data_IF_317521313085
#
_entry.id   IF_317521313085
#
_cell.length_a   1.000
_cell.length_b   1.000
_cell.length_c   1.000
_cell.angle_alpha   90.00
_cell.angle_beta   90.00
_cell.angle_gamma   90.00
#
_symmetry.space_group_name_H-M   'P 1'
#
loop_
_entity.id
_entity.type
_entity.pdbx_description
1 polymer ?
#
# COMPACT_ATOMS: atom_id res chain seq x y z
N UNK A 1 -36.72 -61.95 -18.25
CA UNK A 1 -35.41 -62.14 -18.76
C UNK A 1 -34.65 -60.67 -19.01
N UNK A 2 -33.60 -60.42 -19.00
CA UNK A 2 -32.79 -59.36 -19.23
C UNK A 2 -33.45 -57.98 -19.12
N UNK A 3 -32.69 -57.09 -18.06
CA UNK A 3 -31.86 -56.66 -17.65
C UNK A 3 -30.62 -56.12 -18.55
N UNK A 4 -31.31 -54.94 -18.91
CA UNK A 4 -30.24 -53.67 -19.56
C UNK A 4 -30.34 -52.49 -18.53
N UNK A 5 -29.08 -52.52 -17.77
CA UNK A 5 -28.74 -51.09 -17.25
C UNK A 5 -28.09 -50.26 -17.99
N UNK A 6 -28.61 -49.36 -17.98
CA UNK A 6 -27.91 -48.21 -18.94
C UNK A 6 -27.30 -47.13 -17.35
N UNK A 7 -25.97 -47.34 -17.15
CA UNK A 7 -24.88 -46.90 -16.58
C UNK A 7 -24.72 -45.56 -17.06
N UNK A 8 -24.90 -44.35 -17.02
CA UNK A 8 -24.15 -43.27 -17.18
C UNK A 8 -23.24 -42.97 -16.74
N UNK A 9 -22.02 -43.00 -16.81
CA UNK A 9 -20.69 -42.49 -16.82
C UNK A 9 -20.75 -41.16 -15.56
N UNK A 10 -21.47 -40.91 -13.93
CA UNK A 10 -20.63 -40.05 -14.23
C UNK A 10 -19.80 -40.76 -12.20
N UNK A 11 -18.40 -40.35 -13.04
CA UNK A 11 -17.14 -41.02 -12.10
C UNK A 11 -16.22 -39.39 -12.32
N UNK A 12 -16.94 -38.87 -11.34
CA UNK A 12 -15.32 -38.05 -10.43
C UNK A 12 -14.58 -37.02 -10.92
N UNK A 13 -15.14 -35.91 -10.83
CA UNK A 13 -14.02 -34.61 -10.40
C UNK A 13 -14.87 -34.30 -9.22
N UNK A 14 -14.26 -34.95 -8.18
CA UNK A 14 -14.65 -34.37 -6.70
C UNK A 14 -12.90 -34.81 -6.33
N UNK A 15 -12.68 -33.38 -5.66
CA UNK A 15 -11.91 -33.63 -4.70
C UNK A 15 -10.41 -33.25 -4.95
N UNK A 16 -9.66 -32.98 -5.90
CA UNK A 16 -8.23 -31.52 -5.49
C UNK A 16 -8.98 -31.18 -4.52
N UNK A 17 -9.12 -32.00 -3.17
CA UNK A 17 -8.98 -30.96 -1.75
C UNK A 17 -7.68 -30.44 -1.66
N UNK A 18 -7.23 -28.91 -1.78
CA UNK A 18 -5.93 -28.65 -1.48
C UNK A 18 -5.33 -29.03 -0.13
N UNK A 19 -4.82 -30.23 -0.68
CA UNK A 19 -3.70 -30.65 0.73
C UNK A 19 -3.29 -29.78 1.02
N UNK A 20 -3.39 -29.21 2.18
CA UNK A 20 -2.78 -27.75 3.25
C UNK A 20 -1.75 -28.81 3.77
N UNK A 21 -0.72 -28.28 2.94
CA UNK A 21 0.59 -28.83 3.25
C UNK A 21 0.85 -28.41 4.71
N UNK A 22 0.70 -28.65 5.82
CA UNK A 22 1.13 -28.27 7.18
C UNK A 22 2.69 -28.82 7.57
N UNK A 23 3.22 -27.70 6.85
CA UNK A 23 5.01 -27.82 7.47
C UNK A 23 4.97 -27.98 8.99
N UNK A 24 5.26 -29.20 9.39
CA UNK A 24 4.88 -29.55 10.60
C UNK A 24 6.23 -29.78 12.07
N UNK A 25 7.17 -29.35 10.95
CA UNK A 25 8.42 -29.00 11.63
C UNK A 25 8.50 -27.89 12.12
N UNK A 26 7.83 -26.83 11.42
CA UNK A 26 7.93 -25.18 11.73
C UNK A 26 7.10 -25.04 13.38
N UNK A 27 6.44 -25.64 13.82
CA UNK A 27 5.90 -25.47 15.16
C UNK A 27 7.25 -25.97 16.17
N UNK A 28 7.88 -27.05 15.76
CA UNK A 28 9.17 -27.28 16.82
C UNK A 28 9.95 -26.63 17.29
N UNK A 29 10.60 -25.45 16.32
CA UNK A 29 11.47 -24.62 16.46
C UNK A 29 11.62 -24.02 17.49
N UNK A 30 12.70 -23.66 18.33
CA UNK A 30 12.83 -22.31 19.39
C UNK A 30 12.01 -21.27 18.65
N UNK A 31 11.66 -20.55 19.41
CA UNK A 31 10.93 -19.16 19.15
C UNK A 31 11.60 -18.23 18.13
N UNK A 32 12.90 -17.90 18.38
CA UNK A 32 14.29 -17.17 17.98
C UNK A 32 14.29 -17.48 16.61
N UNK A 33 14.01 -18.75 15.72
CA UNK A 33 14.16 -19.40 14.95
C UNK A 33 13.14 -19.03 13.82
N UNK A 34 12.09 -19.56 14.57
CA UNK A 34 10.48 -19.03 13.78
C UNK A 34 10.42 -17.45 14.08
N UNK A 35 10.31 -16.50 14.91
CA UNK A 35 10.93 -14.93 14.63
C UNK A 35 11.79 -14.63 13.23
N UNK A 36 13.48 -15.01 13.48
CA UNK A 36 13.74 -15.06 11.96
C UNK A 36 13.23 -15.30 10.93
N UNK A 37 12.67 -16.26 10.49
CA UNK A 37 12.03 -17.22 9.34
C UNK A 37 10.79 -15.69 9.08
N UNK A 38 10.15 -15.38 10.18
CA UNK A 38 8.65 -14.71 9.60
C UNK A 38 9.80 -12.99 9.34
N UNK A 39 10.82 -12.62 10.41
CA UNK A 39 10.90 -11.45 9.74
C UNK A 39 11.53 -11.59 8.16
N UNK A 40 12.24 -12.34 7.78
CA UNK A 40 12.33 -12.63 6.67
C UNK A 40 11.52 -12.91 5.42
N UNK A 41 10.23 -13.34 5.87
CA UNK A 41 9.37 -13.56 4.77
C UNK A 41 8.66 -12.16 4.33
N UNK A 42 8.88 -11.00 4.81
CA UNK A 42 8.47 -9.77 4.96
C UNK A 42 9.22 -9.54 3.53
N UNK A 43 8.07 -8.71 2.52
CA UNK A 43 8.10 -8.47 1.42
C UNK A 43 8.03 -6.78 0.98
N UNK A 44 8.36 -6.08 0.55
CA UNK A 44 8.25 -4.57 0.00
C UNK A 44 6.42 -4.79 -0.83
N UNK A 45 5.78 -4.05 -0.95
CA UNK A 45 4.91 -3.93 -1.89
C UNK A 45 4.32 -2.49 -1.89
N UNK A 46 3.39 -2.26 -2.52
CA UNK A 46 2.13 -0.75 -2.64
C UNK A 46 1.40 -1.21 -1.58
N UNK A 47 1.08 -0.30 -0.88
CA UNK A 47 -0.67 -0.05 0.04
C UNK A 47 -1.21 1.04 -0.57
N UNK A 48 -2.26 0.69 -0.39
CA UNK A 48 -3.13 1.69 -1.09
C UNK A 48 -4.04 2.48 -0.23
N UNK A 49 -3.71 3.75 0.33
CA UNK A 49 -4.37 4.04 1.46
C UNK A 49 -5.11 5.58 0.90
N UNK A 50 -6.65 5.05 0.40
CA UNK A 50 -7.27 6.41 -0.72
C UNK A 50 -8.40 6.84 0.65
N UNK A 51 -8.82 8.27 0.49
CA UNK A 51 -9.69 8.99 1.31
C UNK A 51 -10.70 8.79 0.33
N UNK A 52 -11.86 8.38 0.64
CA UNK A 52 -13.02 8.84 0.27
C UNK A 52 -14.20 9.80 0.51
N UNK A 53 -15.25 10.16 0.03
CA UNK A 53 -16.10 11.06 0.73
C UNK A 53 -16.59 12.28 -0.03
N UNK A 54 -17.83 12.63 0.00
CA UNK A 54 -18.23 14.17 -0.66
C UNK A 54 -17.41 15.32 0.12
N UNK A 55 -16.21 15.79 -1.19
CA UNK A 55 -15.67 16.93 -0.86
C UNK A 55 -16.27 18.42 0.36
N UNK A 56 -17.75 18.34 0.88
CA UNK A 56 -18.15 19.30 1.39
C UNK A 56 -18.16 18.70 2.50
N UNK A 57 -18.13 17.73 2.97
CA UNK A 57 -18.58 17.18 4.47
C UNK A 57 -17.02 16.38 5.18
N UNK A 58 -16.09 17.46 6.08
CA UNK A 58 -15.14 16.99 6.86
C UNK A 58 -15.56 15.76 7.66
N UNK A 59 -16.44 15.35 7.88
CA UNK A 59 -17.13 14.02 8.44
C UNK A 59 -17.42 12.86 8.19
N UNK A 60 -17.78 12.42 6.87
CA UNK A 60 -17.85 11.71 6.11
C UNK A 60 -16.54 10.69 5.31
N UNK A 61 -15.54 11.58 5.62
CA UNK A 61 -14.17 10.59 5.37
C UNK A 61 -14.02 8.91 5.38
N UNK A 62 -14.28 8.53 4.46
CA UNK A 62 -14.02 6.77 4.50
C UNK A 62 -12.81 6.67 4.10
N UNK A 63 -11.97 5.63 5.19
CA UNK A 63 -10.74 5.16 4.35
C UNK A 63 -10.92 4.08 3.43
N UNK A 64 -10.39 3.93 1.96
CA UNK A 64 -10.42 2.90 0.99
C UNK A 64 -9.15 2.39 0.83
N UNK A 65 -9.23 1.22 1.24
CA UNK A 65 -7.65 0.40 1.06
C UNK A 65 -8.38 -0.54 0.17
N UNK A 66 -7.35 -1.20 -0.87
CA UNK A 66 -8.33 -2.29 -2.01
C UNK A 66 -7.01 -3.48 -1.42
N UNK A 67 -5.47 -2.96 -0.35
CA UNK A 67 -5.23 -4.13 -0.10
C UNK A 67 -5.05 -4.81 0.73
N UNK A 68 -4.84 -5.85 0.47
CA UNK A 68 -5.12 -7.35 1.13
C UNK A 68 -4.49 -7.55 2.41
N UNK A 69 -4.99 -7.86 3.33
CA UNK A 69 -4.12 -7.88 4.94
C UNK A 69 -2.55 -9.09 4.33
N UNK A 70 -1.75 -8.63 4.22
CA UNK A 70 -0.55 -9.28 3.97
C UNK A 70 -0.66 -10.50 4.84
N UNK A 71 -0.58 -11.89 4.03
CA UNK A 71 -0.13 -13.19 4.04
C UNK A 71 0.24 -13.81 5.57
N UNK A 72 1.52 -13.09 5.52
CA UNK A 72 2.01 -13.29 7.13
C UNK A 72 1.24 -13.35 8.26
N UNK A 73 0.62 -12.31 8.52
CA UNK A 73 -0.54 -11.78 9.55
C UNK A 73 -1.74 -12.85 9.68
N UNK A 74 -2.00 -13.33 8.43
CA UNK A 74 -3.08 -14.67 8.49
C UNK A 74 -2.25 -15.71 8.67
N UNK A 75 -1.47 -16.43 8.55
CA UNK A 75 -0.76 -17.94 8.51
C UNK A 75 -0.39 -17.68 9.66
N UNK A 76 0.09 -16.88 10.62
CA UNK A 76 1.13 -16.69 11.79
C UNK A 76 0.46 -15.86 12.81
N UNK A 77 0.25 -17.03 14.42
CA UNK A 77 -0.78 -15.78 14.87
C UNK A 77 0.57 -15.29 15.96
N UNK A 78 1.61 -15.52 15.67
CA UNK A 78 2.91 -15.01 16.46
C UNK A 78 3.76 -13.85 15.25
N UNK A 79 2.92 -13.03 14.32
CA UNK A 79 3.25 -12.16 13.68
C UNK A 79 3.09 -11.16 13.97
N UNK A 80 1.66 -11.11 14.93
CA UNK A 80 1.22 -9.34 15.18
C UNK A 80 2.20 -9.17 15.97
N UNK A 81 2.86 -10.44 17.29
CA UNK A 81 3.38 -10.60 18.36
C UNK A 81 4.98 -9.74 17.85
N UNK A 82 5.56 -9.52 16.46
CA UNK A 82 6.79 -9.25 16.44
C UNK A 82 7.09 -7.73 16.15
N UNK A 83 5.76 -7.41 16.12
CA UNK A 83 5.64 -5.75 15.50
C UNK A 83 6.66 -5.78 14.12
N UNK A 84 6.40 -6.82 13.12
CA UNK A 84 6.16 -6.49 11.80
C UNK A 84 5.18 -6.11 10.76
N UNK A 85 4.29 -5.24 11.39
CA UNK A 85 2.88 -4.87 10.71
C UNK A 85 2.44 -3.90 11.72
N UNK A 86 2.08 -2.74 11.78
CA UNK A 86 0.92 -1.96 12.67
C UNK A 86 -0.35 -1.66 12.09
N UNK A 87 -1.25 -1.50 13.30
CA UNK A 87 -2.29 -0.94 12.27
C UNK A 87 -2.14 0.90 12.46
N UNK A 88 -2.52 1.31 11.06
CA UNK A 88 -2.24 2.65 10.64
C UNK A 88 -3.47 3.38 9.85
N UNK A 89 -3.70 4.70 9.90
CA UNK A 89 -4.56 5.04 9.50
C UNK A 89 -6.09 5.41 10.03
N UNK A 90 -6.15 4.72 11.34
CA UNK A 90 -7.23 4.60 11.79
C UNK A 90 -8.09 6.22 12.07
N UNK A 91 -7.15 6.63 12.57
CA UNK A 91 -7.63 8.44 12.50
C UNK A 91 -8.02 8.89 11.30
N UNK A 92 -7.98 8.73 10.69
CA UNK A 92 -8.77 8.97 9.24
C UNK A 92 -10.39 8.91 8.38
N UNK A 93 -10.26 8.20 9.45
CA UNK A 93 -11.78 7.72 9.16
C UNK A 93 -12.77 7.45 10.21
N UNK A 94 -14.16 7.73 9.79
CA UNK A 94 -14.88 7.85 11.16
C UNK A 94 -15.37 6.55 11.51
N UNK A 95 -15.52 5.75 10.75
CA UNK A 95 -15.69 4.33 10.83
C UNK A 95 -14.27 3.47 11.77
N UNK A 96 -13.45 3.70 12.25
CA UNK A 96 -11.94 2.97 12.36
C UNK A 96 -11.82 1.88 11.73
N UNK A 97 -11.81 2.37 10.53
CA UNK A 97 -11.24 0.73 9.92
C UNK A 97 -9.57 1.10 9.86
N UNK A 98 -8.81 0.46 10.08
CA UNK A 98 -7.65 0.56 9.97
C UNK A 98 -6.69 -0.49 8.17
N UNK A 99 -5.54 0.02 8.20
CA UNK A 99 -4.87 -0.44 7.42
C UNK A 99 -3.27 -1.35 8.10
N UNK A 100 -2.89 -2.41 7.28
CA UNK A 100 -1.69 -3.08 8.47
C UNK A 100 -0.61 -2.89 7.57
N UNK A 101 0.25 -1.70 7.80
CA UNK A 101 1.40 -1.06 7.17
C UNK A 101 2.67 -1.75 7.80
N UNK A 102 3.84 -1.74 7.43
CA UNK A 102 5.40 -1.86 7.54
C UNK A 102 5.95 -0.83 7.01
N UNK A 103 6.48 0.71 8.27
CA UNK A 103 6.86 1.87 7.90
C UNK A 103 7.99 1.56 7.08
N UNK A 104 8.90 0.38 7.02
CA UNK A 104 10.29 0.05 6.53
C UNK A 104 10.30 -0.20 4.95
N UNK A 105 9.54 -1.35 4.98
CA UNK A 105 9.20 -1.55 3.50
C UNK A 105 8.24 -1.35 2.47
N UNK A 106 6.44 -1.01 2.83
CA UNK A 106 5.89 -0.44 2.18
C UNK A 106 5.92 0.54 1.72
N UNK A 107 5.22 0.75 0.31
CA UNK A 107 5.48 2.37 -0.34
C UNK A 107 3.75 2.63 -0.13
N UNK A 108 3.46 3.48 0.62
CA UNK A 108 1.91 4.04 1.14
C UNK A 108 1.50 4.86 -0.64
N UNK A 109 0.48 4.75 -1.00
CA UNK A 109 -0.05 4.91 -2.27
C UNK A 109 -1.19 5.63 -1.95
N UNK A 110 -1.63 7.27 -1.95
CA UNK A 110 -2.40 8.14 -1.65
C UNK A 110 -3.38 8.01 -3.18
N UNK A 111 -2.90 7.74 -4.43
CA UNK A 111 -3.24 8.16 -5.38
C UNK A 111 -3.98 9.69 -5.68
N UNK A 112 -4.95 10.44 -5.79
CA UNK A 112 -5.23 11.47 -6.03
C UNK A 112 -6.15 12.28 -4.61
N UNK A 113 -6.06 11.04 -3.16
CA UNK A 113 -6.16 12.13 -1.93
C UNK A 113 -5.46 13.21 -1.68
N UNK A 114 -5.84 14.27 -1.20
CA UNK A 114 -5.30 15.18 -0.18
C UNK A 114 -4.39 14.79 0.66
N UNK A 115 -2.94 15.34 0.38
CA UNK A 115 -2.03 14.97 2.13
C UNK A 115 -2.39 15.33 3.07
N UNK A 116 -3.48 16.82 3.30
CA UNK A 116 -3.99 17.20 4.84
C UNK A 116 -4.76 15.57 5.68
N UNK A 117 -4.70 14.68 5.02
CA UNK A 117 -5.84 13.59 5.40
C UNK A 117 -4.91 12.67 6.22
N UNK A 118 -3.80 12.54 5.95
CA UNK A 118 -2.25 11.70 6.24
C UNK A 118 -1.56 12.27 6.96
N UNK A 119 -1.83 13.74 7.91
CA UNK A 119 -0.91 14.69 8.61
C UNK A 119 -0.54 13.99 10.19
N UNK A 120 -1.46 12.96 10.57
CA UNK A 120 -0.89 12.34 11.67
C UNK A 120 0.22 11.18 11.44
N UNK A 121 -0.03 10.09 9.64
CA UNK A 121 0.95 9.31 10.16
C UNK A 121 2.18 10.14 9.29
N UNK A 122 2.09 11.48 8.02
CA UNK A 122 3.30 11.03 7.59
C UNK A 122 4.20 11.77 7.87
N UNK A 123 4.67 11.37 9.51
CA UNK A 123 6.14 11.06 10.14
C UNK A 123 6.65 10.17 9.89
N UNK A 124 5.47 9.10 9.96
CA UNK A 124 6.21 7.35 10.00
C UNK A 124 5.96 7.16 8.55
N UNK A 125 5.34 7.86 7.48
CA UNK A 125 5.78 7.23 6.05
C UNK A 125 7.26 7.56 5.26
N UNK A 126 7.67 6.47 5.43
CA UNK A 126 9.49 6.90 4.61
C UNK A 126 9.34 6.61 3.09
N UNK A 127 7.99 6.02 2.53
CA UNK A 127 7.90 6.21 0.82
C UNK A 127 6.70 6.55 0.63
N UNK A 128 6.70 7.21 -0.16
CA UNK A 128 5.27 7.85 -0.85
C UNK A 128 4.85 7.64 -2.11
N UNK A 129 3.85 7.31 -2.25
CA UNK A 129 3.22 7.60 -3.84
C UNK A 129 2.21 8.14 -4.03
N UNK A 130 2.07 8.95 -5.17
CA UNK A 130 0.67 10.15 -5.36
C UNK A 130 0.99 10.04 -6.67
N UNK A 131 -0.79 10.31 -6.98
CA UNK A 131 -1.03 10.84 -8.06
C UNK A 131 -1.57 12.03 -8.77
N UNK A 132 -0.85 12.55 -9.94
CA UNK A 132 -1.35 14.25 -10.01
C UNK A 132 -1.07 14.24 -11.65
N UNK A 133 -1.93 15.08 -12.30
CA UNK A 133 -1.96 15.82 -13.42
C UNK A 133 -0.82 16.56 -13.30
N UNK A 134 0.07 16.08 -14.11
CA UNK A 134 1.58 17.31 -14.78
C UNK A 134 0.91 18.27 -15.07
N UNK A 135 -0.28 18.85 -15.44
CA UNK A 135 -0.98 19.48 -16.65
C UNK A 135 -1.81 20.95 -16.22
N UNK A 136 -2.29 20.53 -14.87
CA UNK A 136 -2.89 21.64 -14.28
C UNK A 136 -2.24 22.36 -13.14
N UNK A 137 -2.22 23.85 -12.93
CA UNK A 137 -1.33 24.61 -12.85
C UNK A 137 -0.69 23.79 -12.08
N UNK A 138 1.11 24.47 -12.23
CA UNK A 138 2.34 24.63 -12.19
C UNK A 138 2.27 24.59 -10.54
N UNK A 139 1.61 25.66 -10.09
CA UNK A 139 1.82 25.87 -8.37
C UNK A 139 1.39 24.69 -7.87
N UNK A 140 0.83 24.27 -7.81
CA UNK A 140 -0.26 23.47 -7.25
C UNK A 140 0.13 22.00 -6.76
N UNK A 141 0.91 21.60 -7.88
CA UNK A 141 1.79 20.34 -8.07
C UNK A 141 2.92 20.77 -7.44
N UNK A 142 3.38 21.96 -8.05
CA UNK A 142 4.70 22.51 -7.11
C UNK A 142 4.10 22.70 -5.30
N UNK A 143 3.21 23.05 -5.27
CA UNK A 143 3.25 23.43 -3.67
C UNK A 143 2.84 22.07 -3.08
N UNK A 144 2.20 21.10 -3.51
CA UNK A 144 2.32 19.58 -3.22
C UNK A 144 3.87 18.91 -3.08
N UNK A 145 4.40 19.52 -3.52
CA UNK A 145 5.68 18.37 -3.88
C UNK A 145 6.30 19.57 -3.04
N UNK A 146 6.61 20.75 -2.63
CA UNK A 146 6.72 21.72 -1.42
C UNK A 146 6.62 21.77 -0.54
N UNK A 147 5.27 20.94 -0.27
CA UNK A 147 4.79 20.51 1.56
C UNK A 147 5.38 19.11 1.34
N UNK A 148 5.49 18.11 0.50
CA UNK A 148 6.07 17.00 0.25
C UNK A 148 7.82 16.95 1.12
N UNK A 149 8.48 17.79 0.64
CA UNK A 149 9.66 18.10 0.42
C UNK A 149 10.70 19.28 1.00
N UNK A 150 9.80 20.33 1.26
CA UNK A 150 10.49 21.76 2.12
C UNK A 150 10.51 21.08 2.97
N UNK A 151 11.39 21.92 3.97
CA UNK A 151 11.51 21.90 5.74
C UNK A 151 10.56 22.95 6.45
N UNK A 152 9.58 23.45 5.67
CA UNK A 152 8.84 24.09 6.77
C UNK A 152 7.59 23.68 6.46
N UNK A 153 7.37 22.62 5.97
CA UNK A 153 5.83 21.36 6.76
C UNK A 153 6.42 20.51 7.36
N UNK A 154 6.60 20.48 8.36
CA UNK A 154 7.39 19.67 9.04
C UNK A 154 6.59 17.87 9.06
N UNK A 155 5.73 17.62 8.49
CA UNK A 155 4.83 16.44 8.68
C UNK A 155 5.32 15.06 7.79
N UNK A 156 6.07 15.85 6.66
CA UNK A 156 6.93 14.53 5.66
C UNK A 156 8.21 14.03 6.24
N UNK A 157 8.59 12.86 6.56
CA UNK A 157 9.71 12.92 7.10
C UNK A 157 10.53 11.99 5.46
N UNK A 158 9.41 11.65 4.91
CA UNK A 158 10.34 11.04 3.76
C UNK A 158 11.49 12.12 2.64
N UNK A 159 12.64 11.64 2.45
CA UNK A 159 13.15 11.88 1.95
C UNK A 159 13.03 12.00 -0.05
N UNK A 160 13.51 13.12 -0.51
CA UNK A 160 12.89 12.88 -2.28
C UNK A 160 13.81 11.77 -2.71
N UNK A 161 14.10 10.85 -2.65
CA UNK A 161 14.72 9.39 -3.34
C UNK A 161 13.03 8.69 -2.86
N UNK A 162 12.64 9.15 -1.95
CA UNK A 162 11.21 7.54 -1.80
C UNK A 162 9.94 8.80 -1.68
N UNK A 163 9.94 9.36 -3.07
CA UNK A 163 8.66 10.56 -3.26
C UNK A 163 8.45 9.72 -4.68
N UNK A 164 7.68 9.23 -5.46
CA UNK A 164 7.13 8.90 -6.04
C UNK A 164 6.09 9.63 -6.88
N UNK A 165 5.72 10.23 -8.09
CA UNK A 165 4.89 10.78 -8.82
C UNK A 165 4.32 9.92 -10.05
N UNK A 166 3.26 9.88 -9.97
CA UNK A 166 2.84 9.17 -10.96
C UNK A 166 1.86 10.08 -11.86
N UNK A 167 1.92 10.69 -13.15
CA UNK A 167 1.35 10.89 -14.01
C UNK A 167 0.12 10.29 -14.85
N UNK A 168 -0.86 10.43 -14.77
CA UNK A 168 -2.34 9.70 -15.22
C UNK A 168 -2.25 10.07 -16.81
N UNK A 169 -1.76 11.29 -17.37
CA UNK A 169 -2.16 11.40 -18.65
C UNK A 169 -0.94 11.33 -19.74
N UNK A 170 0.33 10.82 -18.96
CA UNK A 170 1.42 9.81 -19.48
C UNK A 170 1.66 8.28 -19.56
N UNK A 171 0.32 7.56 -19.29
CA UNK A 171 0.01 6.84 -19.05
C UNK A 171 0.32 5.70 -17.99
N UNK A 172 -0.03 6.83 -17.05
CA UNK A 172 0.54 5.78 -15.70
C UNK A 172 2.48 6.15 -15.48
N UNK A 173 2.89 6.91 -16.38
CA UNK A 173 4.69 6.89 -15.78
C UNK A 173 4.98 7.43 -14.61
N UNK A 174 5.57 6.49 -13.93
CA UNK A 174 6.44 6.81 -12.28
C UNK A 174 7.54 7.24 -12.91
N UNK A 175 7.78 8.87 -11.94
CA UNK A 175 8.49 9.53 -12.16
C UNK A 175 9.14 9.82 -10.41
N UNK A 176 10.50 9.65 -10.11
CA UNK A 176 11.00 10.23 -8.92
C UNK A 176 10.81 11.56 -8.89
N UNK A 177 10.72 11.75 -7.30
CA UNK A 177 11.01 14.26 -7.11
C UNK A 177 12.19 14.31 -8.02
N UNK A 178 13.61 13.29 -7.50
CA UNK A 178 14.52 14.14 -8.58
C UNK A 178 14.65 14.11 -9.64
N UNK A 179 13.83 13.18 -10.64
CA UNK A 179 13.46 13.29 -11.71
C UNK A 179 12.63 14.85 -12.35
N UNK A 180 11.78 14.52 -11.45
CA UNK A 180 10.50 15.55 -11.78
C UNK A 180 11.48 17.41 -11.74
N UNK A 181 11.85 17.82 -10.20
CA UNK A 181 12.87 18.12 -10.33
C UNK A 181 14.06 18.55 -11.29
N UNK A 182 14.74 18.13 -11.86
CA UNK A 182 15.56 18.26 -13.11
C UNK A 182 14.60 18.27 -14.44
N UNK A 183 13.44 17.97 -14.72
CA UNK A 183 12.64 18.12 -15.55
C UNK A 183 12.09 19.77 -15.56
N UNK A 184 11.27 20.08 -14.43
CA UNK A 184 11.22 21.44 -13.95
C UNK A 184 12.26 22.67 -14.16
N UNK A 185 13.54 22.41 -14.10
CA UNK A 185 15.09 23.03 -13.85
C UNK A 185 14.71 22.96 -15.89
N UNK A 186 14.87 22.37 -16.57
CA UNK A 186 15.28 22.38 -17.55
C UNK A 186 14.06 23.24 -18.46
N UNK A 187 12.83 23.38 -18.26
CA UNK A 187 11.47 23.90 -18.66
C UNK A 187 12.27 25.13 -18.62
N UNK A 188 12.12 25.64 -16.91
CA UNK A 188 12.58 27.03 -16.61
C UNK A 188 13.64 27.77 -18.29
N UNK A 189 14.58 26.90 -18.23
CA UNK A 189 15.98 27.41 -19.18
C UNK A 189 15.38 27.39 -20.38
N UNK A 190 14.48 26.81 -20.67
CA UNK A 190 14.03 26.56 -22.16
C UNK A 190 12.58 27.58 -22.48
N UNK A 191 12.62 27.90 -21.09
CA UNK A 191 10.99 29.23 -21.27
C UNK A 191 11.62 30.68 -21.42
N UNK A 192 13.10 31.28 -20.86
CA UNK A 192 13.45 32.48 -20.60
C UNK A 192 15.23 32.14 -20.54
#
# INVERSE_FOLDING_TARGET
MVAERGEPLHLLVTGWALQRCTFHIFPLLPFELRSWIWKSTVEPRTVEVRVGGPAICRKAHVLISLTPVPATLQTCREAPNLNLYEQAFSETNTERRYVWVNWDLDIISIGTSYFDHFHTAAPLIKRLKFERQNTCEFFYTRKAWHDAIAEHYPYWHCGEENLYLIDPEEGGRMMKATELGAMMDQEYREIW
#
